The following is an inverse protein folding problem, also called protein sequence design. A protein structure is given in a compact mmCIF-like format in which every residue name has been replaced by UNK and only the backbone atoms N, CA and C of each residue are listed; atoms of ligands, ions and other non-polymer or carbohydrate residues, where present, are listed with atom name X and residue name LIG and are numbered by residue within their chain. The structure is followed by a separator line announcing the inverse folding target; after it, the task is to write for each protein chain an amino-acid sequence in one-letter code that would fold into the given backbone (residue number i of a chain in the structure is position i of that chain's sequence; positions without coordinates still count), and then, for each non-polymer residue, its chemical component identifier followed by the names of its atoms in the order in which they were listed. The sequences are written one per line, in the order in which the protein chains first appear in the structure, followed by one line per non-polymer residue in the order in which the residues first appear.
data_IF_851071514595
#
_entry.id   IF_851071514595
#
_cell.length_a   1.000
_cell.length_b   1.000
_cell.length_c   1.000
_cell.angle_alpha   90.00
_cell.angle_beta   90.00
_cell.angle_gamma   90.00
#
_symmetry.space_group_name_H-M   'P 1'
#
loop_
_entity.id
_entity.type
_entity.pdbx_description
1 polymer ?
#
# COMPACT_ATOMS: atom_id res chain seq x y z
N UNK A 1 -1.42 -21.71 -9.10
CA UNK A 1 -0.39 -21.17 -8.42
C UNK A 1 -0.56 -19.42 -8.39
N UNK A 2 -0.15 -18.93 -7.87
CA UNK A 2 -0.25 -17.59 -7.77
C UNK A 2 0.47 -16.71 -9.40
N UNK A 3 -0.38 -16.10 -9.69
CA UNK A 3 0.41 -15.11 -10.62
C UNK A 3 1.57 -14.63 -10.45
N UNK A 4 2.24 -14.02 -11.45
CA UNK A 4 3.49 -13.39 -10.96
C UNK A 4 3.51 -12.28 -10.41
N UNK A 5 2.15 -11.52 -10.61
CA UNK A 5 2.54 -10.21 -9.95
C UNK A 5 1.13 -10.52 -8.62
N UNK A 6 1.22 -11.48 -8.42
CA UNK A 6 0.38 -11.23 -7.14
C UNK A 6 1.48 -12.12 -5.95
N UNK A 7 2.78 -12.59 -6.71
CA UNK A 7 3.73 -13.26 -5.52
C UNK A 7 4.68 -12.02 -5.61
N UNK A 8 4.63 -11.22 -6.58
CA UNK A 8 5.94 -9.83 -6.55
C UNK A 8 4.86 -8.99 -5.44
N UNK A 9 3.95 -8.52 -5.75
CA UNK A 9 2.70 -7.86 -4.61
C UNK A 9 3.04 -8.44 -3.10
N UNK A 10 2.72 -9.93 -3.03
CA UNK A 10 3.22 -10.17 -2.01
C UNK A 10 4.36 -10.11 -0.94
N UNK A 11 5.22 -10.19 -1.72
CA UNK A 11 6.95 -9.23 -1.18
C UNK A 11 6.91 -7.74 -0.92
N UNK A 12 6.43 -6.95 -1.75
CA UNK A 12 6.54 -5.23 -1.00
C UNK A 12 4.99 -5.66 -0.36
N UNK A 13 4.10 -5.85 -0.01
CA UNK A 13 3.41 -5.33 1.42
C UNK A 13 4.40 -6.55 2.74
N UNK A 14 5.21 -7.26 2.28
CA UNK A 14 5.72 -7.89 3.55
C UNK A 14 6.96 -6.77 3.76
N UNK A 15 7.58 -6.23 2.79
CA UNK A 15 8.62 -5.43 3.17
C UNK A 15 8.01 -3.77 3.30
N UNK A 16 6.76 -3.43 3.34
CA UNK A 16 6.11 -2.16 3.21
C UNK A 16 5.03 -2.03 4.12
N UNK A 17 4.99 -3.38 5.00
CA UNK A 17 3.29 -3.40 5.48
C UNK A 17 3.75 -2.32 6.94
N UNK A 18 5.18 -2.11 7.63
CA UNK A 18 5.55 -1.40 8.76
C UNK A 18 5.87 0.16 8.03
N UNK A 19 5.65 0.69 7.13
CA UNK A 19 5.13 2.21 6.44
C UNK A 19 3.56 2.26 6.21
N UNK A 20 3.04 1.40 5.19
CA UNK A 20 1.37 1.69 5.03
C UNK A 20 0.64 1.40 6.81
N UNK A 21 1.13 0.88 7.90
CA UNK A 21 0.69 0.74 9.14
C UNK A 21 1.05 2.56 9.38
N UNK A 22 2.34 2.88 9.76
CA UNK A 22 2.22 3.70 10.18
C UNK A 22 1.74 5.06 9.63
N UNK A 23 1.47 5.24 7.93
CA UNK A 23 0.76 6.22 7.95
C UNK A 23 -0.89 5.87 7.76
N UNK A 24 -1.43 4.60 7.94
CA UNK A 24 -2.51 4.71 8.21
C UNK A 24 -3.04 5.09 9.99
N UNK A 25 -2.36 5.01 10.55
CA UNK A 25 -2.26 5.02 12.37
C UNK A 25 -2.34 6.35 12.07
N UNK A 26 -1.33 7.25 11.61
CA UNK A 26 -0.94 8.86 11.49
C UNK A 26 -2.27 9.77 11.48
N UNK A 27 -2.98 8.95 10.19
CA UNK A 27 -4.29 9.61 9.39
C UNK A 27 -5.90 9.17 9.96
N UNK A 28 -5.57 8.11 10.49
CA UNK A 28 -7.11 7.59 11.37
C UNK A 28 -7.37 7.99 12.50
N UNK A 29 -8.23 8.49 12.99
CA UNK A 29 -9.28 9.45 14.37
C UNK A 29 -9.18 8.14 15.40
N UNK A 30 -9.69 7.08 14.81
CA UNK A 30 -10.25 6.21 15.67
C UNK A 30 -9.91 4.48 15.22
N UNK A 31 -9.92 3.43 15.66
CA UNK A 31 -9.83 2.84 15.55
C UNK A 31 -10.27 1.53 14.67
N UNK A 32 -11.56 2.24 14.64
CA UNK A 32 -12.17 1.55 13.94
C UNK A 32 -12.16 1.90 11.97
N UNK A 33 -11.82 3.44 12.00
CA UNK A 33 -11.43 3.95 10.52
C UNK A 33 -9.97 3.65 10.28
N UNK A 34 -9.08 2.95 10.84
CA UNK A 34 -7.86 2.44 10.83
C UNK A 34 -8.24 1.34 9.94
N UNK A 35 -8.96 0.03 9.91
CA UNK A 35 -8.98 -0.84 9.68
C UNK A 35 -9.26 -0.61 8.13
N UNK A 36 -10.26 -0.19 8.46
CA UNK A 36 -11.45 0.19 6.80
C UNK A 36 -9.88 1.00 5.76
N UNK A 37 -9.58 2.29 5.78
CA UNK A 37 -8.52 3.04 5.70
C UNK A 37 -7.19 2.41 5.28
N UNK A 38 -6.88 1.33 6.13
CA UNK A 38 -5.11 0.15 5.90
C UNK A 38 -6.24 -0.34 4.88
N UNK A 39 -6.93 -0.55 4.70
CA UNK A 39 -7.49 -2.16 4.10
C UNK A 39 -7.69 -0.90 1.92
N UNK A 40 -8.31 0.13 2.21
CA UNK A 40 -8.41 0.54 1.18
C UNK A 40 -7.01 1.31 0.80
N UNK A 41 -6.10 1.42 1.70
CA UNK A 41 -4.78 1.61 1.07
C UNK A 41 -4.27 0.58 0.04
N UNK A 42 -4.71 -0.61 0.77
CA UNK A 42 -4.22 -1.95 0.29
C UNK A 42 -4.77 -2.32 -1.27
N UNK A 43 -5.78 -2.16 -1.43
CA UNK A 43 -6.55 -2.12 -2.09
C UNK A 43 -6.11 -1.40 -3.21
N UNK A 44 -5.94 0.10 -3.48
CA UNK A 44 -5.50 1.12 -3.97
C UNK A 44 -3.90 0.96 -4.76
N UNK A 45 -2.91 0.28 -3.81
CA UNK A 45 -1.45 -0.25 -4.11
C UNK A 45 -1.79 -1.40 -4.50
N UNK A 46 -2.70 -2.48 -5.32
CA UNK A 46 -2.42 -3.12 -5.60
C UNK A 46 -3.57 -2.93 -7.30
N UNK A 47 -3.72 -2.31 -7.26
CA UNK A 47 -4.67 -1.73 -8.20
C UNK A 47 -3.85 -0.92 -9.34
N UNK A 48 -2.75 -0.39 -8.52
CA UNK A 48 -2.20 1.26 -8.44
C UNK A 48 -0.76 -0.11 -9.05
N UNK A 49 -0.20 -1.14 -8.65
CA UNK A 49 1.24 -1.80 -8.97
C UNK A 49 1.23 -2.34 -9.89
N UNK A 50 0.39 -2.57 -11.04
CA UNK A 50 0.72 -3.17 -12.11
C UNK A 50 1.13 -2.03 -13.16
N UNK A 51 1.15 -0.54 -13.05
CA UNK A 51 1.37 0.10 -13.58
C UNK A 51 2.56 1.07 -12.96
N UNK A 52 3.55 0.78 -12.14
CA UNK A 52 4.47 0.89 -11.67
C UNK A 52 5.95 1.04 -12.66
N UNK A 53 6.63 1.95 -13.36
CA UNK A 53 7.20 2.45 -14.39
C UNK A 53 8.67 2.41 -13.92
N UNK A 54 9.13 1.79 -12.35
CA UNK A 54 10.48 2.03 -11.73
C UNK A 54 10.95 3.28 -12.38
N UNK A 55 10.22 4.34 -12.54
CA UNK A 55 10.46 6.07 -12.83
C UNK A 55 10.92 6.54 -11.18
N UNK A 56 10.38 6.32 -10.12
CA UNK A 56 10.97 6.80 -9.00
C UNK A 56 11.53 5.51 -7.97
N UNK A 57 11.57 5.70 -6.94
CA UNK A 57 12.17 4.94 -6.02
C UNK A 57 10.53 3.92 -5.78
N UNK A 58 10.22 2.55 -5.59
CA UNK A 58 9.36 1.81 -5.12
C UNK A 58 8.10 2.24 -3.34
N UNK A 59 9.48 2.63 -2.65
CA UNK A 59 8.74 3.25 -1.60
C UNK A 59 8.37 4.63 -2.00
N UNK A 60 8.91 5.21 -2.40
CA UNK A 60 7.94 6.84 -2.96
C UNK A 60 6.63 6.19 -3.66
N UNK A 61 6.72 5.79 -4.64
CA UNK A 61 5.68 4.82 -5.34
C UNK A 61 4.23 4.88 -4.13
N UNK A 62 4.70 3.84 -3.50
CA UNK A 62 3.91 2.91 -2.27
C UNK A 62 3.33 4.47 -0.97
N UNK A 63 4.40 5.54 -0.57
CA UNK A 63 3.96 6.58 0.38
C UNK A 63 3.33 7.37 -0.68
N UNK A 64 3.28 7.70 -2.17
CA UNK A 64 2.21 8.47 -2.60
C UNK A 64 0.73 7.58 -2.62
N UNK A 65 0.93 6.36 -3.27
CA UNK A 65 -0.75 5.69 -3.32
C UNK A 65 -1.50 5.74 -1.75
N UNK A 66 -0.50 5.59 -0.79
CA UNK A 66 -0.98 5.54 0.39
C UNK A 66 -1.34 6.83 0.99
N UNK A 67 -0.77 7.72 0.72
CA UNK A 67 -1.25 9.32 0.90
C UNK A 67 -2.59 9.43 0.27
N UNK A 68 -2.30 9.07 -1.11
CA UNK A 68 -3.86 9.63 -1.53
C UNK A 68 -4.95 8.88 -1.25
N UNK A 69 -5.16 7.84 -0.24
CA UNK A 69 -5.95 7.22 -0.03
C UNK A 69 -6.38 7.58 1.27
N UNK A 70 -5.56 8.37 2.39
CA UNK A 70 -5.50 8.70 3.71
C UNK A 70 -6.11 10.25 3.55
#
# INVERSE_FOLDING_TARGET
MPDAVEADFQKILDEYHPILYKIGRAYAREEVDFQDLYQEMLIQLWQAFPRFRAEAKLSTFIYRVALNTA
#
